data_IF_313899217437
#
_entry.id   IF_313899217437
#
_cell.length_a   1.000
_cell.length_b   1.000
_cell.length_c   1.000
_cell.angle_alpha   90.00
_cell.angle_beta   90.00
_cell.angle_gamma   90.00
#
_symmetry.space_group_name_H-M   'P 1'
#
loop_
_entity.id
_entity.type
_entity.pdbx_description
1 polymer ?
#
# COMPACT_ATOMS: atom_id res chain seq x y z
N UNK A 1 -19.16 14.02 -24.85
CA UNK A 1 -17.82 13.90 -24.16
C UNK A 1 -17.94 14.48 -22.34
N UNK A 2 -17.71 13.51 -21.80
CA UNK A 2 -17.72 13.06 -20.71
C UNK A 2 -16.60 14.12 -19.95
N UNK A 3 -16.99 14.95 -18.99
CA UNK A 3 -15.84 15.87 -18.48
C UNK A 3 -15.04 15.37 -17.55
N UNK A 4 -13.92 15.11 -17.55
CA UNK A 4 -13.26 14.45 -16.71
C UNK A 4 -13.19 15.39 -15.57
N UNK A 5 -13.05 15.08 -14.34
CA UNK A 5 -12.99 16.03 -13.13
C UNK A 5 -11.45 16.35 -12.62
N UNK A 6 -11.08 17.12 -12.40
CA UNK A 6 -9.54 17.61 -12.21
C UNK A 6 -9.46 16.87 -10.53
N UNK A 7 -10.50 16.72 -9.88
CA UNK A 7 -10.43 16.87 -8.72
C UNK A 7 -10.13 14.71 -8.63
N UNK A 8 -10.64 14.13 -9.65
CA UNK A 8 -10.41 13.11 -9.68
C UNK A 8 -8.83 12.08 -9.24
N UNK A 9 -8.01 13.52 -9.71
CA UNK A 9 -6.25 12.96 -10.01
C UNK A 9 -6.25 13.26 -8.41
N UNK A 10 -6.52 14.11 -7.48
CA UNK A 10 -6.31 14.22 -6.11
C UNK A 10 -6.92 13.26 -5.27
N UNK A 11 -8.61 12.81 -5.74
CA UNK A 11 -8.82 11.75 -4.84
C UNK A 11 -7.97 10.24 -5.21
N UNK A 12 -7.27 10.06 -6.15
CA UNK A 12 -7.28 8.74 -6.23
C UNK A 12 -5.55 9.33 -5.30
N UNK A 13 -4.85 10.44 -5.75
CA UNK A 13 -3.45 10.64 -4.42
C UNK A 13 -3.89 10.06 -3.15
N UNK A 14 -4.70 10.76 -2.85
CA UNK A 14 -4.99 10.69 -1.58
C UNK A 14 -5.65 9.19 -1.07
N UNK A 15 -6.33 8.49 -2.10
CA UNK A 15 -6.82 7.17 -1.82
C UNK A 15 -5.42 6.39 -1.51
N UNK A 16 -3.83 6.45 -2.64
CA UNK A 16 -2.78 5.98 -2.74
C UNK A 16 -1.86 6.35 -1.01
N UNK A 17 -2.24 7.24 -0.82
CA UNK A 17 -1.59 7.78 0.49
C UNK A 17 -2.19 6.97 1.73
N UNK A 18 -3.22 7.04 1.57
CA UNK A 18 -4.31 6.14 2.88
C UNK A 18 -3.30 4.65 3.14
N UNK A 19 -3.05 4.06 1.84
CA UNK A 19 -2.42 2.92 1.60
C UNK A 19 -1.20 2.90 2.71
N UNK A 20 -0.18 3.96 2.73
CA UNK A 20 0.55 4.32 3.43
C UNK A 20 0.57 4.36 4.89
N UNK A 21 -0.27 5.07 4.98
CA UNK A 21 -0.93 5.49 6.56
C UNK A 21 -1.15 4.43 7.32
N UNK A 22 -2.24 3.22 6.57
CA UNK A 22 -2.05 2.39 6.92
C UNK A 22 -1.31 1.17 7.46
N UNK A 23 -0.42 0.96 6.95
CA UNK A 23 0.66 0.50 6.66
C UNK A 23 1.38 0.93 7.59
N UNK A 24 2.00 2.13 8.08
CA UNK A 24 2.68 3.16 9.12
C UNK A 24 2.01 2.87 10.54
N UNK A 25 1.18 3.13 10.43
CA UNK A 25 -0.13 3.25 11.93
C UNK A 25 -0.19 1.80 12.22
N UNK A 26 -0.30 0.81 11.34
CA UNK A 26 -0.87 -0.71 11.35
C UNK A 26 -2.28 -0.36 11.51
N UNK A 27 -2.83 0.08 11.76
CA UNK A 27 -4.32 0.49 11.18
C UNK A 27 -4.88 -0.03 10.01
N UNK A 28 -4.84 -1.17 9.81
CA UNK A 28 -5.39 -2.43 8.73
C UNK A 28 -7.03 -2.15 8.21
N UNK A 29 -7.95 -1.83 9.13
CA UNK A 29 -9.05 -1.17 8.94
C UNK A 29 -9.07 -0.57 7.82
N UNK A 30 -8.21 0.30 8.14
CA UNK A 30 -8.18 1.97 6.68
C UNK A 30 -7.72 1.11 5.28
N UNK A 31 -7.87 0.13 5.16
CA UNK A 31 -7.75 -0.67 4.10
C UNK A 31 -9.03 -0.92 2.93
N UNK A 32 -9.89 -0.90 3.91
CA UNK A 32 -11.22 -0.78 4.05
C UNK A 32 -11.73 0.58 2.72
N UNK A 33 -11.07 1.55 2.76
CA UNK A 33 -11.20 3.04 2.53
C UNK A 33 -10.12 3.29 1.12
N UNK A 34 -9.27 2.22 1.10
CA UNK A 34 -8.30 2.40 -0.25
C UNK A 34 -8.72 1.11 -1.20
N UNK A 35 -8.97 0.02 -0.61
CA UNK A 35 -9.38 -0.95 -1.89
C UNK A 35 -10.78 -0.79 -2.05
N UNK A 36 -11.82 -1.81 -2.95
CA UNK A 36 -13.09 -1.97 -3.25
C UNK A 36 -13.15 -3.21 -2.60
N UNK A 37 -14.29 -3.53 -1.90
CA UNK A 37 -14.46 -4.94 -1.55
C UNK A 37 -14.24 -6.27 -2.28
N UNK A 38 -14.21 -5.68 -4.25
CA UNK A 38 -13.35 -7.08 -5.05
C UNK A 38 -12.07 -6.78 -5.39
N UNK A 39 -11.49 -6.11 -4.49
CA UNK A 39 -10.18 -6.14 -4.86
C UNK A 39 -9.47 -7.31 -5.16
N UNK A 40 -8.01 -7.13 -6.94
CA UNK A 40 -7.59 -8.78 -7.09
C UNK A 40 -6.07 -7.71 -6.87
N UNK A 41 -4.93 -8.42 -5.89
CA UNK A 41 -4.06 -8.16 -5.31
C UNK A 41 -2.98 -9.06 -6.18
N UNK A 42 -1.69 -8.74 -6.56
CA UNK A 42 -0.16 -9.62 -6.63
C UNK A 42 0.75 -8.78 -6.36
N UNK A 43 1.22 -9.40 -5.04
CA UNK A 43 2.54 -9.54 -4.51
C UNK A 43 3.29 -10.46 -5.06
N UNK A 44 4.84 -9.74 -5.50
CA UNK A 44 6.08 -10.91 -5.69
C UNK A 44 5.99 -11.83 -5.06
N UNK A 45 5.69 -11.78 -3.99
CA UNK A 45 6.45 -12.95 -2.62
C UNK A 45 5.16 -13.18 -1.83
N UNK A 46 3.77 -13.30 -2.45
CA UNK A 46 2.85 -13.51 -1.80
C UNK A 46 1.32 -14.27 -2.31
N UNK A 47 1.84 -14.18 -3.46
CA UNK A 47 0.85 -15.01 -4.45
C UNK A 47 -0.28 -13.55 -5.05
N UNK A 48 -1.15 -13.99 -5.45
CA UNK A 48 -3.04 -13.58 -5.70
C UNK A 48 -3.66 -13.47 -4.63
N UNK A 49 -3.99 -12.64 -3.95
CA UNK A 49 -5.41 -12.39 -3.33
C UNK A 49 -6.69 -11.99 -3.73
N UNK A 50 -7.67 -12.08 -3.21
CA UNK A 50 -8.95 -11.43 -3.72
C UNK A 50 -9.68 -11.29 -2.28
N UNK A 51 -10.08 -9.92 -2.66
CA UNK A 51 -10.89 -9.41 -1.45
C UNK A 51 -10.36 -8.37 -0.16
N UNK A 52 -10.64 -7.44 -0.11
CA UNK A 52 -10.33 -6.56 0.55
C UNK A 52 -9.63 -7.20 2.28
N UNK A 53 -10.16 -7.88 2.51
CA UNK A 53 -10.25 -8.51 3.83
C UNK A 53 -9.14 -9.39 4.04
N UNK A 54 -9.08 -10.39 3.06
CA UNK A 54 -7.89 -11.03 2.38
C UNK A 54 -6.64 -10.34 2.58
N UNK A 55 -6.82 -8.98 1.77
CA UNK A 55 -5.55 -8.22 1.95
C UNK A 55 -5.68 -7.72 3.04
N UNK A 56 -5.73 -7.30 4.16
CA UNK A 56 -5.61 -6.79 5.44
C UNK A 56 -5.35 -7.91 6.50
N UNK A 57 -6.09 -9.37 5.97
CA UNK A 57 -5.48 -9.87 6.87
C UNK A 57 -4.15 -10.52 6.67
N UNK A 58 -3.68 -10.64 5.57
CA UNK A 58 -2.29 -10.93 5.12
C UNK A 58 -1.47 -10.12 5.44
N UNK A 59 -1.44 -8.84 5.32
CA UNK A 59 -0.54 -7.44 6.02
C UNK A 59 -0.63 -7.63 7.07
N UNK A 60 -1.69 -8.30 8.08
CA UNK A 60 -2.01 -7.95 9.65
C UNK A 60 -0.95 -9.42 9.88
N UNK A 61 -1.10 -10.26 9.58
CA UNK A 61 -0.60 -11.68 10.01
C UNK A 61 0.86 -11.22 9.83
N UNK A 62 1.41 -10.51 9.01
CA UNK A 62 3.04 -10.78 8.97
C UNK A 62 3.53 -9.22 9.91
N UNK A 63 2.71 -8.48 10.56
CA UNK A 63 2.92 -7.80 12.09
C UNK A 63 2.43 -8.02 13.24
N UNK A 64 1.81 -9.46 13.56
CA UNK A 64 0.80 -9.95 14.26
C UNK A 64 2.02 -10.87 15.51
N UNK A 65 2.59 -12.21 14.86
CA UNK A 65 3.04 -12.59 15.29
C UNK A 65 4.57 -12.59 16.29
N UNK A 66 4.46 -12.43 17.57
CA UNK A 66 5.93 -12.18 18.15
C UNK A 66 6.49 -13.81 18.45
N UNK A 67 5.73 -14.72 19.15
CA UNK A 67 6.78 -16.07 18.82
C UNK A 67 6.65 -16.90 17.75
N UNK A 68 7.17 -16.58 16.60
CA UNK A 68 7.71 -17.49 15.38
C UNK A 68 8.77 -16.45 14.57
N UNK A 69 9.37 -15.83 15.06
CA UNK A 69 11.13 -15.33 14.46
C UNK A 69 10.79 -14.29 13.59
N UNK A 70 9.02 -13.67 13.18
CA UNK A 70 9.24 -13.03 12.04
C UNK A 70 8.44 -11.12 11.90
N UNK A 71 8.82 -10.54 11.82
CA UNK A 71 9.96 -9.22 10.90
C UNK A 71 9.48 -7.76 11.51
N UNK A 72 7.90 -7.21 11.43
CA UNK A 72 7.68 -6.09 11.53
C UNK A 72 6.98 -5.62 12.60
N UNK A 73 6.23 -6.82 12.90
CA UNK A 73 5.37 -6.18 14.83
C UNK A 73 5.97 -5.39 15.69
N UNK A 74 7.77 -5.64 16.19
CA UNK A 74 8.21 -4.58 16.64
C UNK A 74 8.57 -3.31 15.65
N UNK A 75 8.94 -3.04 14.40
CA UNK A 75 9.20 -2.27 13.82
C UNK A 75 8.43 -1.19 12.93
N UNK A 76 8.74 0.35 13.97
CA UNK A 76 7.92 1.28 13.05
C UNK A 76 8.60 1.30 11.62
N UNK A 77 7.41 1.80 10.58
CA UNK A 77 7.67 2.01 8.69
C UNK A 77 7.35 3.63 8.93
N UNK A 78 8.23 4.05 7.61
CA UNK A 78 7.33 4.94 7.04
C UNK A 78 7.31 4.66 5.29
N UNK A 79 6.10 5.03 4.78
CA UNK A 79 6.30 4.67 3.28
C UNK A 79 5.87 6.12 2.68
N UNK A 80 7.25 6.37 2.32
CA UNK A 80 7.29 7.62 1.14
C UNK A 80 6.97 7.40 -0.13
N UNK A 81 5.49 7.84 -0.49
CA UNK A 81 5.37 7.96 -1.73
C UNK A 81 6.30 9.38 -2.65
N UNK A 82 6.88 8.66 -3.92
CA UNK A 82 7.19 9.57 -5.14
C UNK A 82 5.98 9.52 -6.15
N UNK A 83 7.14 9.13 -7.39
CA UNK A 83 6.67 9.74 -9.01
C UNK A 83 5.14 9.19 -8.69
N UNK A 84 4.08 9.81 -9.42
CA UNK A 84 2.94 9.24 -9.43
C UNK A 84 2.63 9.30 -11.12
N UNK A 85 1.98 8.67 -11.71
CA UNK A 85 1.43 8.52 -12.83
C UNK A 85 0.33 7.87 -13.03
N UNK A 86 -0.73 8.80 -13.15
CA UNK A 86 -2.20 8.39 -13.40
C UNK A 86 -3.03 8.70 -14.72
N UNK A 87 -3.54 7.72 -15.19
CA UNK A 87 -4.20 7.92 -16.54
C UNK A 87 -5.74 7.69 -16.48
N UNK A 88 -6.33 8.44 -16.59
CA UNK A 88 -8.20 8.31 -16.21
C UNK A 88 -8.26 8.10 -17.75
N UNK A 89 -9.53 7.00 -17.72
CA UNK A 89 -10.11 6.27 -18.64
C UNK A 89 -10.62 7.42 -19.51
N UNK A 90 -11.47 7.57 -20.95
CA UNK A 90 -12.10 8.35 -21.85
C UNK A 90 -13.34 8.59 -20.96
N UNK A 91 -13.90 7.50 -20.44
CA UNK A 91 -15.32 7.44 -19.73
C UNK A 91 -15.27 8.30 -18.52
N UNK A 92 -14.09 8.68 -17.84
CA UNK A 92 -13.90 9.22 -15.94
C UNK A 92 -14.17 8.22 -15.52
N UNK A 93 -14.40 6.40 -15.82
CA UNK A 93 -15.10 5.43 -14.97
C UNK A 93 -13.86 4.84 -14.07
N UNK A 94 -13.09 4.63 -14.78
CA UNK A 94 -11.60 3.81 -14.48
C UNK A 94 -10.17 4.85 -14.70
N UNK A 95 -9.55 4.24 -13.44
CA UNK A 95 -7.91 5.22 -13.72
C UNK A 95 -7.28 3.72 -13.51
N UNK A 96 -5.58 4.09 -14.46
CA UNK A 96 -4.54 3.83 -14.31
C UNK A 96 -3.81 4.18 -13.25
N UNK A 97 -3.35 3.69 -12.03
CA UNK A 97 -2.02 4.75 -11.56
C UNK A 97 -0.92 3.93 -11.13
N UNK A 98 -0.17 4.24 -11.45
CA UNK A 98 1.34 3.64 -11.16
C UNK A 98 2.27 4.58 -10.22
N UNK A 99 2.55 4.19 -8.95
CA UNK A 99 3.10 4.98 -8.03
C UNK A 99 4.77 4.13 -7.54
N UNK A 100 5.66 4.82 -7.45
CA UNK A 100 6.79 4.47 -6.60
C UNK A 100 6.41 4.84 -4.97
N UNK A 101 7.37 3.46 -4.35
CA UNK A 101 7.40 3.79 -2.52
C UNK A 101 8.59 3.42 -2.19
N UNK A 102 9.16 4.30 -1.40
CA UNK A 102 10.30 4.36 -0.42
C UNK A 102 9.51 3.80 0.69
N UNK A 103 9.72 2.29 1.19
CA UNK A 103 9.30 2.37 3.01
C UNK A 103 10.54 1.91 3.80
N UNK A 104 10.69 2.60 4.66
CA UNK A 104 11.87 2.26 5.96
C UNK A 104 10.93 1.85 6.88
N UNK A 105 11.69 0.81 7.34
CA UNK A 105 11.74 0.16 8.77
C UNK A 105 12.72 0.69 9.82
N UNK A 106 12.27 1.61 10.74
CA UNK A 106 12.93 1.45 11.92
C UNK A 106 13.19 0.31 12.93
N UNK A 107 14.47 -0.12 13.07
CA UNK A 107 14.73 -1.35 13.86
C UNK A 107 14.57 -0.52 15.40
N UNK A 108 14.03 -2.30 15.98
CA UNK A 108 13.93 -1.69 17.80
C UNK A 108 15.17 -2.97 18.20
N UNK A 109 15.32 -2.54 19.49
CA UNK A 109 16.29 -3.45 20.15
C UNK A 109 17.59 -3.18 19.50
N UNK A 110 18.69 -4.22 19.33
CA UNK A 110 19.98 -4.09 18.35
C UNK A 110 19.92 -3.44 16.99
N UNK A 111 18.85 -3.11 16.63
CA UNK A 111 18.67 -2.54 15.61
C UNK A 111 18.07 -1.26 15.53
N UNK A 112 17.82 -0.40 16.70
CA UNK A 112 17.64 0.66 17.18
C UNK A 112 18.09 2.00 16.08
N UNK A 113 17.96 2.97 15.74
CA UNK A 113 18.69 3.71 14.84
C UNK A 113 19.43 3.33 13.52
N UNK A 114 18.99 2.11 13.35
CA UNK A 114 19.43 1.77 12.00
C UNK A 114 17.94 1.52 10.96
N UNK A 115 18.45 1.83 9.32
CA UNK A 115 17.19 2.03 8.20
C UNK A 115 17.30 0.92 7.69
N UNK A 116 16.24 0.10 6.81
CA UNK A 116 16.45 -0.97 5.43
C UNK A 116 15.09 -0.11 4.86
N UNK A 117 16.17 0.39 3.60
CA UNK A 117 14.74 0.78 2.42
C UNK A 117 14.37 -0.10 1.60
N UNK A 118 13.11 -0.21 1.18
CA UNK A 118 12.73 -1.02 0.11
C UNK A 118 12.10 -0.62 -0.68
N UNK A 119 12.29 -0.53 -2.02
CA UNK A 119 11.19 -0.17 -3.18
C UNK A 119 10.30 -1.18 -3.89
N UNK A 120 9.03 -0.73 -4.08
CA UNK A 120 7.96 -1.50 -4.92
C UNK A 120 8.35 -0.50 -6.30
N UNK A 121 8.23 -1.20 -7.42
CA UNK A 121 8.00 -1.01 -8.67
C UNK A 121 6.87 -2.18 -9.50
N UNK A 122 5.68 -1.44 -9.75
CA UNK A 122 4.40 -2.09 -10.72
C UNK A 122 4.57 -1.21 -11.67
N UNK A 123 5.09 -2.67 -12.61
CA UNK A 123 4.95 -2.42 -14.54
C UNK A 123 3.84 -3.40 -14.90
N UNK A 124 3.21 -3.01 -15.38
CA UNK A 124 1.97 -3.60 -15.88
C UNK A 124 2.13 -3.72 -17.32
N UNK A 125 2.57 -4.89 -18.06
CA UNK A 125 2.59 -5.36 -19.03
C UNK A 125 1.75 -5.78 -20.10
#
# INVERSE_FOLDING_TARGET
MIRLNPFDIFAIQNIIALYCLALDTKDFARLHHVFTPDVETIYPFGGKRQGVQSVADAIQKRNVDIDRGKRLAPVSSQHALTTQHILLSPDGQSATATTYFTGIHFGKGKWEGKEVTVSLSTHND
#
